data_IF_386837399044
#
_entry.id   IF_386837399044
#
_cell.length_a   1.000
_cell.length_b   1.000
_cell.length_c   1.000
_cell.angle_alpha   90.00
_cell.angle_beta   90.00
_cell.angle_gamma   90.00
#
_symmetry.space_group_name_H-M   'P 1'
#
loop_
_entity.id
_entity.type
_entity.pdbx_description
1 polymer ?
#
# COMPACT_ATOMS: atom_id res chain seq x y z
N UNK A 1 27.09 11.52 40.42
CA UNK A 1 26.22 10.74 40.60
C UNK A 1 24.91 10.17 39.66
N UNK A 2 25.28 10.90 38.40
CA UNK A 2 24.08 11.15 37.62
C UNK A 2 23.82 9.88 36.27
N UNK A 3 25.40 9.35 36.37
CA UNK A 3 25.23 8.35 35.04
C UNK A 3 24.46 7.00 35.42
N UNK A 4 23.75 6.07 36.69
CA UNK A 4 23.07 5.54 36.62
C UNK A 4 21.69 5.95 36.46
N UNK A 5 21.56 7.08 36.56
CA UNK A 5 20.05 7.50 36.31
C UNK A 5 19.27 7.68 35.20
N UNK A 6 20.83 7.66 34.40
CA UNK A 6 20.44 8.11 33.15
C UNK A 6 20.23 6.86 32.17
N UNK A 7 21.15 5.57 32.93
CA UNK A 7 21.07 4.56 31.94
C UNK A 7 20.11 3.53 32.80
N UNK A 8 19.52 3.61 33.91
CA UNK A 8 18.04 3.06 34.49
C UNK A 8 16.65 3.50 33.85
N UNK A 9 16.60 5.04 33.11
CA UNK A 9 15.77 5.74 32.34
C UNK A 9 15.80 5.30 30.94
N UNK A 10 16.73 4.86 30.65
CA UNK A 10 17.07 4.07 29.01
C UNK A 10 16.56 2.87 29.04
N UNK A 11 17.14 1.64 30.00
CA UNK A 11 16.23 0.93 30.26
C UNK A 11 15.02 0.58 30.47
N UNK A 12 13.94 1.80 31.33
CA UNK A 12 13.29 1.87 31.50
C UNK A 12 11.95 1.62 30.14
N UNK A 13 12.48 2.64 29.33
CA UNK A 13 11.75 2.90 27.97
C UNK A 13 12.08 1.89 27.38
N UNK A 14 12.96 0.79 26.84
CA UNK A 14 13.03 -0.35 26.15
C UNK A 14 12.03 -1.67 26.94
N UNK A 15 11.55 -1.39 28.10
CA UNK A 15 10.95 -2.65 28.56
C UNK A 15 9.26 -2.21 28.33
N UNK A 16 9.27 -0.23 28.55
CA UNK A 16 7.35 -0.68 28.01
C UNK A 16 7.16 -0.49 26.11
N UNK A 17 7.03 -1.96 25.65
CA UNK A 17 7.35 -2.08 24.63
C UNK A 17 6.21 -0.86 23.46
N UNK A 18 6.86 -0.24 23.32
CA UNK A 18 6.18 0.65 21.98
C UNK A 18 6.23 -0.13 20.72
N UNK A 19 6.83 -0.95 20.62
CA UNK A 19 6.96 -2.01 19.43
C UNK A 19 5.17 -2.16 19.01
N UNK A 20 3.84 -2.04 19.59
CA UNK A 20 2.60 -2.84 19.82
C UNK A 20 1.76 -1.92 18.89
N UNK A 21 2.12 -0.22 18.92
CA UNK A 21 1.16 0.66 18.81
C UNK A 21 1.14 0.99 16.85
N UNK A 22 2.29 0.23 16.19
CA UNK A 22 2.32 0.32 14.91
C UNK A 22 1.68 -0.78 13.80
N UNK A 23 0.99 -1.49 14.69
CA UNK A 23 0.74 -2.61 14.22
C UNK A 23 -0.85 -2.69 13.82
N UNK A 24 -1.90 -1.57 14.05
CA UNK A 24 -3.24 -1.28 13.44
C UNK A 24 -3.56 -0.92 12.10
N UNK A 25 -2.58 0.09 11.61
CA UNK A 25 -3.02 0.95 10.24
C UNK A 25 -3.13 0.13 9.12
N UNK A 26 -2.20 -1.51 8.60
CA UNK A 26 -1.93 -1.62 7.66
C UNK A 26 -2.71 -2.88 7.11
N UNK A 27 -4.16 -2.97 7.63
CA UNK A 27 -5.04 -4.41 7.31
C UNK A 27 -5.71 -3.54 5.93
N UNK A 28 -6.16 -1.95 6.01
CA UNK A 28 -6.93 -1.59 5.09
C UNK A 28 -6.72 -1.40 3.71
N UNK A 29 -5.73 -0.99 3.73
CA UNK A 29 -4.48 -0.75 2.14
C UNK A 29 -4.26 -2.27 1.54
N UNK A 30 -4.25 -3.29 2.52
CA UNK A 30 -4.10 -4.65 2.04
C UNK A 30 -5.44 -5.13 1.11
N UNK A 31 -6.55 -4.41 1.55
CA UNK A 31 -7.62 -5.60 0.94
C UNK A 31 -7.91 -4.60 0.06
N UNK A 32 -7.88 -3.21 -0.22
CA UNK A 32 -8.38 -2.62 -1.70
C UNK A 32 -7.22 -3.11 -2.94
N UNK A 33 -6.08 -3.40 -2.34
CA UNK A 33 -5.01 -4.17 -3.19
C UNK A 33 -5.14 -5.40 -4.26
N UNK A 34 -6.06 -6.11 -3.53
CA UNK A 34 -6.75 -7.75 -3.17
C UNK A 34 -7.47 -7.78 -5.02
N UNK A 35 -6.35 -9.03 -5.64
CA UNK A 35 -7.05 -9.10 -6.53
C UNK A 35 -6.98 -9.05 -7.83
N UNK A 36 -6.19 -7.97 -8.05
CA UNK A 36 -5.51 -7.35 -9.57
C UNK A 36 -4.44 -8.04 -9.98
N UNK A 37 -4.10 -9.42 -8.77
CA UNK A 37 -2.82 -9.96 -9.54
C UNK A 37 -2.07 -9.87 -8.63
N UNK A 38 -1.84 -11.28 -7.98
CA UNK A 38 -1.11 -11.39 -6.39
C UNK A 38 0.82 -11.54 -7.04
N UNK A 39 1.39 -10.98 -8.04
CA UNK A 39 2.78 -10.97 -8.79
C UNK A 39 3.06 -9.26 -8.96
N UNK A 40 2.10 -8.32 -8.83
CA UNK A 40 2.75 -7.15 -9.01
C UNK A 40 3.28 -6.45 -7.81
N UNK A 41 3.68 -5.43 -7.81
CA UNK A 41 4.17 -4.87 -7.25
C UNK A 41 3.84 -3.31 -7.39
N UNK A 42 2.63 -2.86 -6.17
CA UNK A 42 1.82 -2.07 -6.52
C UNK A 42 2.30 -0.82 -4.93
N UNK A 43 2.60 0.79 -5.61
CA UNK A 43 2.45 1.71 -5.05
C UNK A 43 1.13 1.84 -4.21
N UNK A 44 1.61 2.21 -2.82
CA UNK A 44 0.80 2.70 -1.68
C UNK A 44 0.01 3.93 -2.31
N UNK A 45 1.17 4.61 -2.06
CA UNK A 45 0.46 6.66 -2.79
C UNK A 45 0.57 6.96 -3.69
N UNK A 46 0.27 7.78 -4.18
CA UNK A 46 0.34 9.19 -5.42
C UNK A 46 1.63 9.46 -5.35
N UNK A 47 2.16 9.73 -3.93
CA UNK A 47 3.49 10.85 -3.80
C UNK A 47 4.71 9.42 -3.68
N UNK A 48 4.56 8.26 -3.10
CA UNK A 48 5.59 7.08 -3.71
C UNK A 48 5.73 7.22 -4.80
N UNK A 49 4.09 6.70 -5.41
CA UNK A 49 4.25 6.60 -6.93
C UNK A 49 5.18 7.12 -8.39
N UNK A 50 4.77 8.23 -7.52
CA UNK A 50 5.42 9.14 -8.69
C UNK A 50 6.96 9.73 -8.49
N UNK A 51 7.01 9.44 -7.08
CA UNK A 51 8.45 9.43 -6.38
C UNK A 51 9.75 7.83 -7.12
N UNK A 52 9.15 7.11 -7.12
CA UNK A 52 9.36 5.88 -8.06
C UNK A 52 9.24 5.91 -9.44
N UNK A 53 8.13 6.68 -9.94
CA UNK A 53 8.49 6.90 -11.50
C UNK A 53 9.54 7.46 -12.13
N UNK A 54 9.94 8.80 -11.11
CA UNK A 54 11.52 9.17 -11.24
C UNK A 54 12.29 8.88 -11.16
N UNK A 55 12.43 7.81 -9.93
CA UNK A 55 13.53 7.58 -9.55
C UNK A 55 14.29 6.03 -10.65
N UNK A 56 13.00 5.43 -10.98
CA UNK A 56 13.23 4.14 -12.09
C UNK A 56 13.23 4.55 -13.21
N UNK A 57 12.80 5.83 -13.74
CA UNK A 57 12.45 5.97 -15.09
C UNK A 57 11.33 5.43 -15.89
N UNK A 58 10.54 5.29 -15.25
CA UNK A 58 8.93 3.94 -15.42
C UNK A 58 8.36 5.34 -15.75
N UNK A 59 7.10 5.13 -16.75
CA UNK A 59 5.77 5.62 -16.86
C UNK A 59 5.06 5.02 -15.54
N UNK A 60 3.96 6.34 -14.87
CA UNK A 60 3.03 5.49 -13.94
C UNK A 60 1.83 5.97 -14.19
N UNK A 61 1.07 4.25 -14.18
CA UNK A 61 -0.26 3.98 -14.15
C UNK A 61 -0.61 3.96 -12.94
N UNK A 62 -1.90 5.07 -12.94
CA UNK A 62 -2.65 5.50 -12.19
C UNK A 62 -4.29 4.58 -12.61
N UNK A 63 -4.80 3.64 -12.08
CA UNK A 63 -6.18 2.89 -12.53
C UNK A 63 -6.96 3.59 -10.81
N UNK A 64 -8.24 4.12 -11.46
CA UNK A 64 -9.25 4.44 -10.97
C UNK A 64 -10.50 3.52 -10.91
N UNK A 65 -10.51 2.55 -9.82
CA UNK A 65 -11.92 2.30 -10.00
C UNK A 65 -12.60 2.17 -9.04
N UNK A 66 -13.84 1.56 -8.71
CA UNK A 66 -15.19 1.48 -8.01
C UNK A 66 -15.13 -0.11 -7.38
N UNK A 67 -15.51 -0.14 -6.06
CA UNK A 67 -15.20 -1.96 -5.64
C UNK A 67 -16.97 -2.65 -6.40
N UNK A 68 -17.65 -1.57 -6.71
CA UNK A 68 -19.16 -1.90 -6.76
C UNK A 68 -19.46 -1.63 -7.97
N UNK A 69 -18.64 -1.41 -8.96
CA UNK A 69 -18.97 -1.06 -10.39
C UNK A 69 -18.67 -2.36 -11.65
N UNK A 70 -20.14 -3.18 -12.24
CA UNK A 70 -19.92 -4.12 -12.95
C UNK A 70 -18.25 -3.88 -14.03
N UNK A 71 -18.19 -2.95 -14.65
CA UNK A 71 -16.89 -2.49 -15.77
C UNK A 71 -15.69 -2.57 -15.06
N UNK A 72 -15.26 -2.10 -13.71
CA UNK A 72 -14.24 -1.87 -12.66
C UNK A 72 -13.75 -3.02 -12.13
N UNK A 73 -14.34 -4.35 -12.03
CA UNK A 73 -14.76 -5.91 -11.78
C UNK A 73 -14.25 -6.63 -13.03
N UNK A 74 -14.87 -6.39 -14.32
CA UNK A 74 -14.18 -7.10 -14.93
C UNK A 74 -13.37 -6.69 -15.76
N UNK A 75 -12.77 -5.51 -15.58
CA UNK A 75 -11.36 -4.81 -15.98
C UNK A 75 -10.61 -5.49 -14.63
N UNK A 76 -10.50 -5.19 -13.51
CA UNK A 76 -9.96 -6.04 -12.51
C UNK A 76 -9.53 -7.88 -13.02
N UNK A 77 -11.02 -8.30 -13.49
CA UNK A 77 -10.62 -9.89 -13.57
C UNK A 77 -9.66 -10.06 -15.04
N UNK A 78 -9.56 -9.27 -16.00
CA UNK A 78 -8.90 -9.30 -17.18
C UNK A 78 -7.80 -8.74 -17.03
N UNK A 79 -7.03 -8.23 -16.22
CA UNK A 79 -5.95 -7.56 -15.79
C UNK A 79 -5.37 -8.94 -14.95
N UNK A 80 -5.90 -9.42 -13.62
CA UNK A 80 -5.55 -11.16 -12.76
C UNK A 80 -5.34 -11.78 -13.58
N UNK A 81 -6.23 -12.24 -14.96
CA UNK A 81 -6.45 -13.28 -15.29
C UNK A 81 -5.03 -13.59 -16.75
N UNK A 82 -4.25 -12.11 -17.09
CA UNK A 82 -3.57 -12.10 -18.34
C UNK A 82 -2.05 -11.75 -17.93
N UNK A 83 -1.38 -13.02 -17.79
CA UNK A 83 0.05 -13.29 -17.54
C UNK A 83 1.03 -11.85 -18.14
N UNK A 84 0.87 -11.77 -19.26
CA UNK A 84 1.46 -11.00 -20.37
C UNK A 84 1.30 -9.51 -19.28
N UNK A 85 -0.13 -9.22 -19.45
CA UNK A 85 -0.26 -8.09 -18.90
C UNK A 85 0.43 -7.54 -17.42
N UNK A 86 0.59 -8.41 -16.53
CA UNK A 86 0.79 -8.27 -15.36
C UNK A 86 2.39 -8.09 -15.71
N UNK A 87 3.43 -9.22 -16.40
CA UNK A 87 4.39 -9.30 -16.67
C UNK A 87 4.98 -7.60 -17.28
N UNK A 88 4.01 -7.01 -17.96
CA UNK A 88 4.24 -5.59 -18.72
C UNK A 88 4.39 -4.59 -18.02
N UNK A 89 3.26 -4.87 -16.93
CA UNK A 89 3.04 -3.65 -15.78
C UNK A 89 4.34 -3.75 -14.75
N UNK A 90 4.65 -5.17 -14.23
CA UNK A 90 6.10 -5.08 -13.77
C UNK A 90 6.91 -4.63 -13.92
N UNK A 91 7.54 -5.18 -15.48
CA UNK A 91 8.71 -5.12 -16.02
C UNK A 91 8.90 -3.27 -16.28
N UNK A 92 7.86 -2.62 -17.14
CA UNK A 92 8.00 -1.47 -17.41
C UNK A 92 7.25 -0.21 -16.52
N UNK A 93 6.52 -0.49 -15.78
CA UNK A 93 5.72 0.77 -15.20
C UNK A 93 5.50 0.71 -13.82
N UNK A 94 5.71 2.11 -13.26
CA UNK A 94 4.94 1.54 -11.69
C UNK A 94 3.43 1.98 -12.08
N UNK A 95 2.62 1.20 -11.20
CA UNK A 95 1.06 1.03 -10.96
C UNK A 95 0.95 1.21 -9.82
N UNK A 96 0.11 2.07 -9.62
CA UNK A 96 -0.99 2.41 -7.96
C UNK A 96 -2.66 2.11 -8.32
N UNK A 97 -3.02 1.60 -7.36
CA UNK A 97 -4.65 0.96 -7.56
C UNK A 97 -4.58 2.55 -6.47
N UNK A 98 -5.90 3.11 -7.11
CA UNK A 98 -7.23 4.31 -6.15
C UNK A 98 -8.45 3.53 -6.25
N UNK A 99 -8.71 2.93 -5.47
CA UNK A 99 -10.13 3.13 -5.25
C UNK A 99 -11.48 3.92 -4.90
N UNK A 100 -11.92 4.76 -5.47
CA UNK A 100 -13.12 5.68 -5.09
C UNK A 100 -14.07 5.12 -4.32
N UNK A 101 -13.81 4.98 -3.00
CA UNK A 101 -15.02 4.26 -2.09
C UNK A 101 -14.39 3.78 -1.04
N UNK A 102 -13.29 3.24 -0.87
CA UNK A 102 -12.10 3.10 -0.19
C UNK A 102 -11.80 3.76 0.84
N UNK A 103 -12.61 3.91 2.02
CA UNK A 103 -13.26 5.14 2.97
C UNK A 103 -12.22 4.12 4.09
N UNK A 104 -10.90 4.96 3.88
CA UNK A 104 -9.62 5.00 5.18
C UNK A 104 -10.45 5.29 6.38
N UNK A 105 -11.18 4.69 7.28
CA UNK A 105 -12.34 4.99 8.23
C UNK A 105 -13.24 4.82 7.93
N UNK A 106 -14.07 3.44 8.40
CA UNK A 106 -15.28 3.23 8.66
C UNK A 106 -16.14 4.73 9.72
N UNK A 107 -16.79 5.68 8.58
CA UNK A 107 -17.52 6.49 9.48
C UNK A 107 -19.19 6.54 8.50
N UNK A 108 -20.15 5.69 8.66
CA UNK A 108 -21.17 5.40 8.77
C UNK A 108 -21.98 7.08 8.81
N UNK A 109 -23.19 7.36 7.94
CA UNK A 109 -23.60 8.73 7.51
C UNK A 109 -24.90 8.36 7.98
#
# INVERSE_FOLDING_TARGET
MTRAAASLVLVLVALTGVASVVSWFEPQLLLCLAGWGDQLIWAQTYEEALSLSRSRNKPLIVLFHLEDCPHSQALKQAFANDDEIQRTLDEDFVVLNLMVGCRAGGGEL
#
